data_IF_489133671589
#
_entry.id   IF_489133671589
#
_cell.length_a   1.000
_cell.length_b   1.000
_cell.length_c   1.000
_cell.angle_alpha   90.00
_cell.angle_beta   90.00
_cell.angle_gamma   90.00
#
_symmetry.space_group_name_H-M   'P 1'
#
loop_
_entity.id
_entity.type
_entity.pdbx_description
1 polymer ?
#
# COMPACT_ATOMS: atom_id res chain seq x y z
N UNK A 1 -2.59 -29.62 -4.69
CA UNK A 1 -2.47 -28.50 -6.39
C UNK A 1 -3.91 -27.80 -6.59
N UNK A 2 -4.46 -27.43 -5.55
CA UNK A 2 -5.90 -26.44 -6.11
C UNK A 2 -5.69 -25.37 -5.11
N UNK A 3 -4.69 -24.97 -4.65
CA UNK A 3 -4.77 -23.90 -3.47
C UNK A 3 -4.37 -22.50 -4.72
N UNK A 4 -3.47 -22.84 -5.84
CA UNK A 4 -2.63 -21.74 -6.47
C UNK A 4 -3.84 -20.43 -7.39
N UNK A 5 -4.36 -22.15 -8.13
CA UNK A 5 -5.34 -21.47 -8.67
C UNK A 5 -6.79 -20.46 -8.13
N UNK A 6 -6.85 -20.92 -7.36
CA UNK A 6 -8.21 -19.51 -6.43
C UNK A 6 -7.87 -18.64 -6.03
N UNK A 7 -6.09 -18.37 -5.64
CA UNK A 7 -5.62 -17.12 -5.14
C UNK A 7 -5.19 -16.46 -6.37
N UNK A 8 -4.68 -17.26 -7.43
CA UNK A 8 -4.51 -16.36 -8.29
C UNK A 8 -6.00 -15.43 -9.49
N UNK A 9 -6.92 -16.17 -8.77
CA UNK A 9 -8.05 -15.99 -9.85
C UNK A 9 -8.92 -14.86 -8.58
N UNK A 10 -8.59 -14.91 -7.56
CA UNK A 10 -8.88 -14.00 -6.37
C UNK A 10 -8.27 -12.44 -6.88
N UNK A 11 -6.86 -12.75 -6.80
CA UNK A 11 -6.20 -11.77 -7.32
C UNK A 11 -6.38 -10.75 -8.58
N UNK A 12 -6.88 -11.35 -9.24
CA UNK A 12 -6.83 -11.19 -10.61
C UNK A 12 -8.69 -10.35 -10.86
N UNK A 13 -9.21 -10.96 -10.23
CA UNK A 13 -10.62 -10.64 -9.42
C UNK A 13 -10.54 -9.25 -8.43
N UNK A 14 -10.03 -8.99 -8.19
CA UNK A 14 -9.37 -7.68 -7.29
C UNK A 14 -8.66 -6.88 -7.59
N UNK A 15 -7.80 -6.72 -8.83
CA UNK A 15 -7.69 -5.85 -9.50
C UNK A 15 -8.12 -5.49 -11.05
N UNK A 16 -9.01 -6.68 -11.55
CA UNK A 16 -10.02 -6.16 -12.37
C UNK A 16 -9.04 -6.39 -14.03
N UNK A 17 -9.62 -6.04 -14.90
CA UNK A 17 -9.26 -5.84 -16.38
C UNK A 17 -8.03 -5.06 -16.59
N UNK A 18 -6.76 -5.06 -16.79
CA UNK A 18 -5.42 -4.53 -17.05
C UNK A 18 -6.44 -3.34 -18.63
N UNK A 19 -5.73 -2.69 -17.85
CA UNK A 19 -6.11 -1.21 -19.15
C UNK A 19 -4.83 -1.03 -19.65
N UNK A 20 -3.31 -1.16 -18.63
CA UNK A 20 -2.17 -0.51 -19.58
C UNK A 20 -1.00 -1.46 -19.35
N UNK A 21 -0.34 -1.56 -19.93
CA UNK A 21 0.97 -2.33 -19.79
C UNK A 21 2.31 -1.66 -19.94
N UNK A 22 2.77 -1.54 -18.78
CA UNK A 22 3.73 -0.47 -18.83
C UNK A 22 5.05 -1.23 -18.53
N UNK A 23 5.73 -2.01 -19.05
CA UNK A 23 7.46 -2.24 -19.20
C UNK A 23 8.51 -1.23 -17.80
N UNK A 24 9.32 -1.96 -17.38
CA UNK A 24 9.97 -1.83 -16.55
C UNK A 24 11.24 -2.49 -15.98
N UNK A 25 12.24 -2.08 -16.25
CA UNK A 25 13.74 -2.54 -15.96
C UNK A 25 13.53 -3.14 -14.16
N UNK A 26 14.24 -3.75 -13.82
CA UNK A 26 14.83 -4.41 -12.48
C UNK A 26 13.62 -5.03 -11.62
N UNK A 27 13.00 -5.90 -12.39
CA UNK A 27 11.74 -6.84 -12.07
C UNK A 27 12.78 -7.83 -11.46
N UNK A 28 11.86 -8.35 -10.33
CA UNK A 28 12.68 -9.85 -10.09
C UNK A 28 12.22 -10.59 -9.95
N UNK A 29 12.99 -12.36 -11.17
CA UNK A 29 11.97 -13.12 -11.38
C UNK A 29 10.94 -13.85 -10.39
N UNK A 30 10.43 -14.38 -10.77
CA UNK A 30 9.59 -14.84 -9.83
C UNK A 30 8.19 -13.94 -8.70
N UNK A 31 8.65 -12.71 -9.07
CA UNK A 31 7.84 -11.86 -8.29
C UNK A 31 6.70 -11.30 -8.93
N UNK A 32 5.38 -10.85 -8.35
CA UNK A 32 4.21 -10.36 -9.36
C UNK A 32 4.16 -8.59 -8.89
N UNK A 33 4.18 -7.59 -10.53
CA UNK A 33 4.21 -6.42 -10.33
C UNK A 33 3.18 -5.58 -11.02
N UNK A 34 2.85 -5.07 -10.51
CA UNK A 34 1.28 -3.55 -10.73
C UNK A 34 1.42 -2.29 -10.64
N UNK A 35 0.63 -2.21 -11.70
CA UNK A 35 0.64 -0.48 -11.96
C UNK A 35 -0.39 0.19 -11.66
N UNK A 36 -0.65 1.04 -10.45
CA UNK A 36 -2.07 1.47 -9.78
C UNK A 36 -1.67 3.24 -10.05
N UNK A 37 -3.02 3.30 -10.61
CA UNK A 37 -3.38 4.91 -11.05
C UNK A 37 -3.40 5.64 -9.19
N UNK A 38 -3.07 6.60 -9.51
CA UNK A 38 -3.15 7.39 -7.97
C UNK A 38 -4.23 7.83 -8.10
N UNK A 39 -5.14 8.32 -7.19
CA UNK A 39 -6.22 9.58 -7.28
C UNK A 39 -6.25 9.95 -5.68
N UNK A 40 -6.68 11.06 -6.04
CA UNK A 40 -6.47 12.10 -4.41
C UNK A 40 -4.98 12.77 -4.09
N UNK A 41 -4.89 13.32 -3.21
CA UNK A 41 -4.10 13.98 -2.63
C UNK A 41 -3.55 13.80 -1.73
N UNK A 42 -3.99 12.40 -0.99
CA UNK A 42 -3.51 11.69 0.12
C UNK A 42 -2.15 11.23 0.53
N UNK A 43 -1.01 11.17 -0.30
CA UNK A 43 0.07 11.29 -0.45
C UNK A 43 1.06 12.66 -0.99
N UNK A 44 0.25 13.61 -1.04
CA UNK A 44 0.76 14.97 -1.60
C UNK A 44 1.38 15.52 -0.60
N UNK A 45 2.51 16.12 -0.19
CA UNK A 45 2.68 16.80 0.87
C UNK A 45 4.24 17.88 -0.11
N UNK A 46 4.28 18.08 -0.95
CA UNK A 46 4.85 19.20 -1.96
C UNK A 46 6.41 18.77 -1.35
N UNK A 47 6.60 17.55 -1.35
CA UNK A 47 8.19 16.95 -1.09
C UNK A 47 8.99 16.36 -2.12
N UNK A 48 10.21 15.85 -2.08
CA UNK A 48 10.50 15.09 -3.25
C UNK A 48 10.62 13.70 -2.95
N UNK A 49 9.17 13.29 -1.90
CA UNK A 49 9.00 11.61 -1.67
C UNK A 49 7.40 11.93 -2.18
N UNK A 50 6.76 13.19 -2.69
CA UNK A 50 5.40 13.33 -2.68
C UNK A 50 4.84 12.75 -3.88
N UNK A 51 3.46 11.43 -3.73
CA UNK A 51 3.05 11.25 -5.12
C UNK A 51 1.70 12.22 -5.10
N UNK A 52 1.84 13.07 -6.19
CA UNK A 52 0.75 13.45 -6.37
C UNK A 52 -0.55 12.60 -7.29
N UNK A 53 -1.58 13.39 -7.21
CA UNK A 53 -2.92 12.60 -8.53
C UNK A 53 -2.24 12.85 -9.58
N UNK A 54 -2.48 11.47 -9.93
CA UNK A 54 -2.14 10.87 -11.47
C UNK A 54 -1.16 10.54 -11.91
N UNK A 55 -0.13 10.25 -10.57
CA UNK A 55 0.94 9.67 -10.55
C UNK A 55 0.51 8.47 -11.12
N UNK A 56 1.47 7.27 -11.35
CA UNK A 56 1.53 5.70 -11.49
C UNK A 56 2.31 5.18 -10.56
N UNK A 57 2.25 4.24 -9.36
CA UNK A 57 2.47 3.66 -8.80
C UNK A 57 2.76 1.80 -8.88
N UNK A 58 4.58 1.68 -9.18
CA UNK A 58 4.66 0.25 -9.50
C UNK A 58 4.24 -0.49 -8.17
N UNK A 59 3.53 -1.32 -7.91
CA UNK A 59 3.63 -2.25 -6.77
C UNK A 59 3.66 -3.59 -7.25
N UNK A 60 4.78 -3.79 -6.04
CA UNK A 60 5.65 -5.08 -6.33
C UNK A 60 4.56 -6.28 -4.65
N UNK A 61 3.89 -7.22 -5.22
CA UNK A 61 2.98 -8.05 -4.76
C UNK A 61 3.40 -8.53 -3.25
N UNK A 62 3.48 -8.45 -2.43
CA UNK A 62 4.09 -8.76 -0.49
C UNK A 62 3.51 -10.18 -0.41
N UNK A 63 4.26 -10.72 -0.51
CA UNK A 63 3.75 -12.73 0.08
C UNK A 63 3.91 -12.34 1.56
N UNK A 64 2.65 -12.03 2.38
CA UNK A 64 2.96 -11.69 4.04
C UNK A 64 2.23 -13.02 4.56
N UNK A 65 2.94 -13.44 5.42
CA UNK A 65 3.13 -14.41 6.32
C UNK A 65 2.49 -13.99 7.54
N UNK A 66 3.14 -12.94 8.07
CA UNK A 66 2.91 -12.27 9.14
C UNK A 66 2.53 -10.64 9.11
N UNK A 67 2.05 -9.89 10.21
CA UNK A 67 1.99 -8.47 9.92
C UNK A 67 3.59 -7.59 10.04
N UNK A 68 4.12 -8.36 10.54
CA UNK A 68 5.71 -8.02 10.58
C UNK A 68 7.01 -7.86 9.78
N UNK A 69 5.89 -8.47 8.30
CA UNK A 69 6.81 -8.85 6.84
C UNK A 69 6.32 -7.35 6.28
N UNK A 70 5.52 -6.63 6.78
CA UNK A 70 5.21 -5.29 5.71
C UNK A 70 6.22 -4.13 6.42
N UNK A 71 6.82 -3.97 5.79
CA UNK A 71 7.96 -2.91 5.52
C UNK A 71 7.32 -1.71 5.90
N UNK A 72 7.55 -1.13 7.11
CA UNK A 72 6.95 -0.10 7.73
C UNK A 72 7.86 1.11 7.22
N UNK A 73 7.16 2.48 7.34
CA UNK A 73 7.90 3.79 7.00
C UNK A 73 7.86 3.49 5.21
N UNK A 74 7.57 2.67 4.86
CA UNK A 74 7.89 2.37 3.03
C UNK A 74 5.82 2.68 2.37
N UNK A 75 5.95 3.26 1.39
CA UNK A 75 4.52 3.35 0.82
C UNK A 75 3.91 1.93 0.06
N UNK A 76 2.80 1.79 0.33
CA UNK A 76 2.29 0.02 0.10
C UNK A 76 1.10 0.61 -0.66
N UNK A 77 0.38 0.24 -1.03
CA UNK A 77 -1.09 -0.16 -1.96
C UNK A 77 -1.37 -1.04 -1.13
N UNK A 78 -2.83 -1.07 -0.45
CA UNK A 78 -3.50 -1.75 0.44
C UNK A 78 -4.77 -2.33 -0.56
N UNK A 79 -5.30 -3.60 -0.78
CA UNK A 79 -6.26 -3.71 -0.95
C UNK A 79 -7.20 -4.43 0.22
N UNK A 80 -7.98 -3.93 0.85
CA UNK A 80 -9.15 -4.59 1.74
C UNK A 80 -10.46 -4.80 1.33
N UNK A 81 -10.93 -6.14 2.05
CA UNK A 81 -12.83 -5.47 2.12
C UNK A 81 -12.94 -4.89 3.74
N UNK A 82 -13.99 -4.28 3.48
CA UNK A 82 -15.20 -3.80 5.06
C UNK A 82 -16.64 -3.55 4.43
N UNK A 83 -17.23 -4.57 4.99
CA UNK A 83 -18.89 -4.04 4.75
C UNK A 83 -19.09 -5.02 3.33
N UNK A 84 -18.46 -5.95 2.92
CA UNK A 84 -18.53 -6.66 1.52
C UNK A 84 -17.77 -5.50 0.28
N UNK A 85 -17.21 -4.46 1.03
CA UNK A 85 -17.20 -3.50 -0.29
C UNK A 85 -15.15 -3.20 -0.28
N UNK A 86 -15.04 -3.64 -1.57
CA UNK A 86 -13.53 -3.46 -1.65
C UNK A 86 -13.27 -1.97 -1.99
N UNK A 87 -11.78 -1.89 -1.24
CA UNK A 87 -10.95 -0.21 -1.02
C UNK A 87 -10.06 -0.97 -1.57
N UNK A 88 -9.28 0.30 -2.11
CA UNK A 88 -7.30 0.54 -2.70
C UNK A 88 -6.96 2.06 -2.20
N UNK A 89 -6.45 1.97 -1.35
CA UNK A 89 -5.75 2.77 -0.77
C UNK A 89 -3.84 2.58 -1.30
N UNK A 90 -3.45 3.89 -1.22
CA UNK A 90 -1.82 4.14 -1.14
C UNK A 90 -1.62 4.45 -0.25
N UNK A 91 -0.91 4.44 0.83
CA UNK A 91 -0.92 5.00 2.07
C UNK A 91 1.17 4.68 2.35
N UNK A 92 1.50 5.20 3.62
CA UNK A 92 2.92 4.79 3.78
C UNK A 92 2.32 3.74 5.34
N UNK A 93 2.74 2.51 5.35
CA UNK A 93 2.85 1.54 6.66
C UNK A 93 3.83 2.66 7.67
N UNK A 94 3.06 2.70 8.89
CA UNK A 94 3.68 3.56 9.70
C UNK A 94 3.97 2.68 11.03
N UNK A 95 2.88 1.71 12.11
CA UNK A 95 3.14 1.10 12.71
C UNK A 95 2.52 0.00 12.73
N UNK A 96 2.61 -0.95 13.87
CA UNK A 96 1.83 -2.15 13.91
C UNK A 96 1.33 -1.94 15.31
N UNK A 97 0.14 -2.46 15.55
CA UNK A 97 -0.38 -2.86 17.07
C UNK A 97 -0.31 -4.49 17.15
N UNK A 98 0.55 -5.17 17.74
CA UNK A 98 0.21 -6.48 18.60
C UNK A 98 -0.45 -6.70 19.62
N UNK A 99 -0.72 -7.55 19.91
CA UNK A 99 -1.25 -8.48 21.64
C UNK A 99 -0.57 -7.57 22.69
N UNK A 100 0.98 -7.42 22.21
CA UNK A 100 2.04 -7.81 23.24
C UNK A 100 1.87 -5.96 23.63
N UNK A 101 1.50 -4.90 23.11
CA UNK A 101 2.07 -3.77 22.86
C UNK A 101 0.45 -2.64 23.54
N UNK A 102 -0.94 -3.60 23.73
CA UNK A 102 -1.65 -2.56 23.72
C UNK A 102 -3.21 -3.56 24.47
N UNK A 103 -3.60 -2.21 25.30
CA UNK A 103 -5.44 -3.51 25.80
C UNK A 103 -6.29 -3.72 24.88
N UNK A 104 -5.99 -4.43 23.98
CA UNK A 104 -6.93 -4.76 22.97
C UNK A 104 -7.58 -6.10 22.82
N UNK A 105 -9.07 -6.60 22.06
CA UNK A 105 -9.49 -7.79 22.25
C UNK A 105 -8.56 -8.53 21.79
N UNK A 106 -8.22 -10.26 22.21
CA UNK A 106 -7.74 -10.86 21.56
C UNK A 106 -8.30 -11.37 20.26
N UNK A 107 -7.50 -10.71 19.21
CA UNK A 107 -7.38 -11.12 17.68
C UNK A 107 -6.75 -10.21 16.96
N UNK A 108 -7.10 -8.66 16.91
CA UNK A 108 -6.22 -8.19 15.95
C UNK A 108 -5.33 -7.48 15.68
N UNK A 109 -4.21 -7.94 15.24
CA UNK A 109 -3.51 -7.29 14.98
C UNK A 109 -3.49 -5.85 13.77
N UNK A 110 -3.02 -4.74 14.48
CA UNK A 110 -3.40 -3.61 13.50
C UNK A 110 -2.39 -3.12 12.74
N UNK A 111 -2.50 -2.42 11.23
CA UNK A 111 -1.91 -1.75 10.79
C UNK A 111 -2.19 -0.18 10.43
N UNK A 112 -1.11 0.94 11.20
CA UNK A 112 -1.29 2.17 10.75
C UNK A 112 -0.91 2.25 9.35
N UNK A 113 -1.93 2.98 8.37
CA UNK A 113 -1.51 3.81 7.12
C UNK A 113 -1.65 5.48 7.52
N UNK A 114 -0.60 5.75 6.95
CA UNK A 114 -0.27 7.22 7.11
C UNK A 114 -0.58 7.48 5.74
N UNK A 115 -1.22 8.81 5.53
CA UNK A 115 -1.12 10.03 4.50
C UNK A 115 0.45 10.65 4.48
N UNK A 116 0.88 11.21 3.52
CA UNK A 116 2.23 11.81 3.56
C UNK A 116 1.92 13.36 3.82
N UNK A 117 0.35 13.59 3.08
CA UNK A 117 -0.59 15.01 3.45
C UNK A 117 -1.32 15.20 4.65
N UNK A 118 0.18 16.53 5.31
CA UNK A 118 -0.52 16.82 6.47
C UNK A 118 -1.83 17.32 6.84
N UNK A 119 -2.47 17.56 6.02
CA UNK A 119 -4.37 18.23 5.91
C UNK A 119 -4.93 17.18 7.22
N UNK A 120 -5.65 17.29 7.98
CA UNK A 120 -6.78 17.05 8.91
C UNK A 120 -7.70 16.15 8.24
N UNK A 121 -7.81 16.02 7.01
CA UNK A 121 -8.61 15.22 6.22
C UNK A 121 -7.81 13.36 5.64
N UNK A 122 -7.00 13.81 6.21
CA UNK A 122 -5.73 12.88 5.51
C UNK A 122 -5.07 11.92 6.96
N UNK A 123 -5.94 11.76 8.44
CA UNK A 123 -5.27 11.12 9.57
C UNK A 123 -4.98 9.87 9.25
N UNK A 124 -4.56 9.11 10.18
CA UNK A 124 -3.70 8.15 10.48
C UNK A 124 -4.92 7.05 10.35
N UNK A 125 -5.04 6.26 9.92
CA UNK A 125 -6.23 4.86 9.07
C UNK A 125 -5.49 3.43 10.16
N UNK A 126 -6.01 3.16 11.06
CA UNK A 126 -5.53 2.08 11.75
C UNK A 126 -6.61 0.88 11.07
N UNK A 127 -6.10 -0.28 10.14
CA UNK A 127 -6.81 -1.31 9.79
C UNK A 127 -6.80 -2.52 10.20
N UNK A 128 -7.50 -3.28 10.63
CA UNK A 128 -7.22 -4.62 11.31
C UNK A 128 -6.76 -5.58 9.92
N UNK A 129 -5.25 -6.30 10.42
CA UNK A 129 -4.41 -7.25 9.35
C UNK A 129 -6.17 -8.17 8.84
N UNK A 130 -6.60 -8.68 9.51
CA UNK A 130 -7.83 -9.79 8.78
C UNK A 130 -8.21 -9.03 7.73
N UNK A 131 -8.67 -7.36 7.43
CA UNK A 131 -9.24 -7.20 6.74
C UNK A 131 -8.28 -7.29 4.74
N UNK A 132 -7.20 -7.41 5.60
CA UNK A 132 -5.73 -7.01 4.42
C UNK A 132 -6.64 -8.17 3.15
N UNK A 133 -6.35 -7.97 2.43
CA UNK A 133 -6.63 -9.23 1.04
C UNK A 133 -5.19 -9.08 0.36
N UNK A 134 -4.53 -8.06 -0.13
CA UNK A 134 -3.13 -7.97 -0.63
C UNK A 134 -2.52 -6.40 -0.20
N UNK A 135 -1.26 -6.67 -0.18
CA UNK A 135 -0.51 -5.66 0.26
C UNK A 135 0.59 -5.99 -1.02
N UNK A 136 0.53 -4.39 -1.73
CA UNK A 136 1.95 -4.69 -2.68
C UNK A 136 3.27 -3.26 -2.03
N UNK A 137 4.29 -3.53 -1.94
CA UNK A 137 5.47 -2.55 -1.55
C UNK A 137 5.66 -1.92 -2.68
N UNK A 138 5.38 -0.29 -2.66
CA UNK A 138 5.58 0.52 -3.75
C UNK A 138 7.30 0.86 -4.21
N UNK A 139 7.63 0.05 -5.45
CA UNK A 139 9.14 -0.12 -5.76
C UNK A 139 9.11 1.24 -6.48
N UNK A 140 8.64 1.77 -7.34
CA UNK A 140 8.96 2.92 -8.18
C UNK A 140 7.59 3.81 -8.19
N UNK A 141 7.86 4.73 -8.67
CA UNK A 141 6.71 5.82 -8.96
C UNK A 141 6.98 6.90 -10.04
N UNK A 142 6.22 6.84 -10.89
CA UNK A 142 5.97 7.76 -12.42
C UNK A 142 5.24 9.31 -11.70
N UNK A 143 5.45 10.40 -12.09
CA UNK A 143 4.42 11.50 -11.88
C UNK A 143 3.80 11.96 -13.13
N UNK A 144 2.75 13.08 -12.61
CA UNK A 144 2.33 13.11 -14.15
C UNK A 144 3.12 13.75 -15.01
N UNK A 145 4.43 14.57 -14.66
CA UNK A 145 5.17 15.13 -15.65
C UNK A 145 6.43 14.06 -16.04
N UNK A 146 6.13 12.75 -16.30
CA UNK A 146 6.98 11.75 -16.81
C UNK A 146 8.12 11.88 -15.67
N UNK A 147 8.52 12.07 -14.53
CA UNK A 147 9.71 11.83 -13.59
C UNK A 147 9.20 10.54 -12.82
N UNK A 148 10.43 9.89 -12.48
CA UNK A 148 10.44 8.46 -12.26
C UNK A 148 11.47 8.56 -10.25
N UNK A 149 11.02 7.88 -9.32
CA UNK A 149 11.71 7.95 -8.55
C UNK A 149 11.15 6.59 -7.87
N UNK A 150 12.25 6.09 -6.97
CA UNK A 150 12.25 5.05 -6.31
C UNK A 150 11.47 5.59 -4.57
N UNK A 151 10.54 5.51 -3.70
CA UNK A 151 10.82 5.47 -2.14
C UNK A 151 11.92 5.14 -1.66
N UNK A 152 11.99 5.54 -0.52
CA UNK A 152 12.88 4.97 0.29
C UNK A 152 12.18 5.16 1.97
N UNK A 153 12.63 4.08 2.03
CA UNK A 153 12.26 3.77 3.87
C UNK A 153 12.58 4.90 4.73
N UNK A 154 11.49 5.71 5.21
CA UNK A 154 11.82 6.51 5.42
C UNK A 154 10.42 7.50 6.81
N UNK A 155 10.49 7.67 8.00
CA UNK A 155 9.66 7.72 8.68
C UNK A 155 8.92 9.24 8.15
N UNK A 156 7.74 9.16 8.57
CA UNK A 156 6.61 10.32 8.22
C UNK A 156 6.63 11.19 9.30
N UNK A 157 7.55 12.12 9.88
CA UNK A 157 6.92 12.65 11.13
C UNK A 157 6.14 13.96 10.71
N UNK A 158 4.99 13.92 11.19
CA UNK A 158 4.08 15.19 11.28
C UNK A 158 4.32 16.01 13.01
N UNK A 159 4.87 17.43 12.41
CA UNK A 159 4.45 18.20 13.68
C UNK A 159 3.66 18.80 14.03
N UNK A 160 3.31 18.19 15.59
CA UNK A 160 1.91 18.30 16.41
C UNK A 160 1.67 19.86 16.16
N UNK A 161 0.65 20.21 15.22
CA UNK A 161 0.12 22.02 15.64
C UNK A 161 -0.16 21.91 17.35
#
# INVERSE_FOLDING_TARGET
>A
MKSRSNKKQSLDNALGTPKYFIDTEGKIPGEHYYWFPNQGDSMTDNTPRSIPAGSLTLGRLLQVNSIQDIPLHRPIVVIFDDDGKQFCLLKSACQIKTKDNAETEPDSSMLCLRSYNPAPRCDDFWLPFSCIKYIFVVERVRRPDGSEFVPVQQEVVRKRK
#
